data_IF_580361804739
#
_entry.id   IF_580361804739
#
_cell.length_a   1.000
_cell.length_b   1.000
_cell.length_c   1.000
_cell.angle_alpha   90.00
_cell.angle_beta   90.00
_cell.angle_gamma   90.00
#
_symmetry.space_group_name_H-M   'P 1'
#
loop_
_entity.id
_entity.type
_entity.pdbx_description
1 polymer ?
#
# COMPACT_ATOMS: atom_id res chain seq x y z
N UNK A 1 -1.06 -5.73 -47.20
CA UNK A 1 -2.98 -5.45 -47.52
C UNK A 1 -3.84 -6.03 -46.56
N UNK A 2 -4.42 -5.13 -45.38
CA UNK A 2 -5.73 -5.14 -44.99
C UNK A 2 -6.96 -5.41 -45.69
N UNK A 3 -7.05 -7.13 -45.95
CA UNK A 3 -8.13 -7.61 -47.56
C UNK A 3 -9.44 -7.44 -46.71
N UNK A 4 -9.90 -7.68 -45.53
CA UNK A 4 -11.02 -7.65 -44.46
C UNK A 4 -11.58 -6.47 -43.64
N UNK A 5 -12.13 -5.79 -44.00
CA UNK A 5 -13.26 -4.94 -43.35
C UNK A 5 -14.08 -5.62 -42.52
N UNK A 6 -13.93 -5.54 -40.79
CA UNK A 6 -15.16 -6.55 -40.07
C UNK A 6 -15.92 -5.11 -39.48
N UNK A 7 -16.81 -5.43 -39.76
CA UNK A 7 -18.22 -4.29 -39.38
C UNK A 7 -19.51 -4.83 -37.75
N UNK A 8 -20.07 -4.16 -37.94
CA UNK A 8 -20.70 -4.26 -36.94
C UNK A 8 -20.81 -5.11 -35.93
N UNK A 9 -19.80 -5.59 -35.08
CA UNK A 9 -19.42 -6.97 -34.00
C UNK A 9 -18.91 -5.94 -33.14
N UNK A 10 -18.18 -6.79 -31.54
CA UNK A 10 -17.72 -6.13 -30.93
C UNK A 10 -16.43 -6.58 -31.35
N UNK A 11 -15.71 -5.66 -31.31
CA UNK A 11 -14.31 -5.55 -31.34
C UNK A 11 -13.35 -6.81 -30.55
N UNK A 12 -13.87 -7.62 -29.80
CA UNK A 12 -13.14 -8.49 -29.38
C UNK A 12 -13.43 -9.59 -30.12
N UNK A 13 -14.94 -9.90 -30.63
CA UNK A 13 -15.10 -10.59 -31.81
C UNK A 13 -14.38 -10.43 -32.98
N UNK A 14 -14.51 -9.44 -33.70
CA UNK A 14 -13.08 -9.41 -34.54
C UNK A 14 -11.98 -9.87 -34.72
N UNK A 15 -11.43 -9.47 -33.17
CA UNK A 15 -9.76 -9.93 -32.91
C UNK A 15 -9.63 -11.30 -32.88
N UNK A 16 -10.92 -12.15 -32.03
CA UNK A 16 -10.98 -13.39 -31.69
C UNK A 16 -10.99 -13.87 -33.82
N UNK A 17 -11.97 -13.12 -35.05
CA UNK A 17 -11.98 -13.65 -35.82
C UNK A 17 -10.47 -13.87 -36.25
N UNK A 18 -9.33 -13.01 -36.04
CA UNK A 18 -8.19 -13.09 -36.66
C UNK A 18 -7.16 -13.69 -35.93
N UNK A 19 -7.41 -14.73 -34.76
CA UNK A 19 -6.48 -15.20 -33.68
C UNK A 19 -5.78 -14.44 -33.21
N UNK A 20 -6.23 -13.10 -32.92
CA UNK A 20 -5.69 -11.91 -32.06
C UNK A 20 -6.12 -12.57 -30.46
N UNK A 21 -5.79 -13.19 -29.63
CA UNK A 21 -5.95 -13.53 -28.92
C UNK A 21 -5.78 -11.95 -27.56
N UNK A 22 -5.94 -11.85 -26.41
CA UNK A 22 -5.62 -11.50 -25.00
C UNK A 22 -4.93 -11.35 -24.33
N UNK A 23 -4.13 -10.61 -24.46
CA UNK A 23 -2.75 -10.08 -24.00
C UNK A 23 -2.57 -11.09 -22.77
N UNK A 24 -3.37 -10.36 -21.68
CA UNK A 24 -4.04 -10.52 -19.87
C UNK A 24 -5.19 -10.80 -20.43
N UNK A 25 -5.95 -11.62 -19.63
CA UNK A 25 -7.23 -12.02 -18.72
C UNK A 25 -7.00 -11.79 -17.88
N UNK A 26 -8.04 -10.60 -17.31
CA UNK A 26 -7.83 -10.61 -15.48
C UNK A 26 -9.24 -9.74 -15.32
N UNK A 27 -10.01 -9.38 -14.59
CA UNK A 27 -11.12 -8.80 -14.09
C UNK A 27 -10.95 -7.19 -14.35
N UNK A 28 -12.53 -6.81 -14.71
CA UNK A 28 -11.87 -5.07 -14.90
C UNK A 28 -11.83 -4.29 -14.18
N UNK A 29 -11.49 -4.97 -12.39
CA UNK A 29 -11.01 -4.13 -11.50
C UNK A 29 -9.76 -4.11 -11.73
N UNK A 30 -8.00 -4.92 -12.41
CA UNK A 30 -7.02 -4.46 -12.62
C UNK A 30 -6.89 -4.11 -13.53
N UNK A 31 -6.44 -2.65 -13.60
CA UNK A 31 -5.38 -2.42 -14.99
C UNK A 31 -4.02 -2.82 -14.89
N UNK A 32 -3.66 -2.93 -15.79
CA UNK A 32 -2.18 -3.49 -16.60
C UNK A 32 -1.40 -3.27 -17.57
N UNK A 33 -0.04 -3.05 -17.51
CA UNK A 33 0.58 -2.78 -19.00
C UNK A 33 1.56 -4.27 -18.74
N UNK A 34 2.17 -4.15 -20.26
CA UNK A 34 3.02 -5.01 -20.53
C UNK A 34 4.23 -4.52 -21.18
N UNK A 35 5.55 -4.88 -21.05
CA UNK A 35 7.06 -4.70 -21.66
C UNK A 35 7.66 -5.98 -21.80
N UNK A 36 8.08 -6.43 -23.05
CA UNK A 36 8.83 -7.17 -23.54
C UNK A 36 10.26 -6.36 -23.40
N UNK A 37 11.36 -6.95 -22.70
CA UNK A 37 12.90 -6.53 -23.00
C UNK A 37 13.64 -7.70 -22.83
N UNK A 38 14.11 -8.12 -23.46
CA UNK A 38 15.86 -9.01 -24.02
C UNK A 38 15.32 -10.19 -23.24
N UNK A 39 14.21 -11.30 -23.57
CA UNK A 39 13.89 -12.60 -22.25
C UNK A 39 13.02 -12.13 -21.13
N UNK A 40 12.65 -11.21 -21.41
CA UNK A 40 11.62 -10.61 -19.54
C UNK A 40 10.29 -10.60 -20.25
N UNK A 41 9.74 -11.04 -20.07
CA UNK A 41 7.94 -10.41 -20.08
C UNK A 41 7.62 -9.89 -18.77
N UNK A 42 7.42 -8.49 -18.73
CA UNK A 42 7.04 -7.63 -17.84
C UNK A 42 5.74 -7.12 -17.49
N UNK A 43 5.12 -7.39 -16.76
CA UNK A 43 3.60 -7.19 -16.67
C UNK A 43 3.23 -6.12 -15.31
N UNK A 44 2.71 -4.98 -15.13
CA UNK A 44 2.32 -4.34 -14.41
C UNK A 44 0.93 -4.22 -14.10
N UNK A 45 0.47 -4.64 -12.62
CA UNK A 45 -0.91 -4.69 -12.65
C UNK A 45 -1.26 -3.75 -11.20
N UNK A 46 -2.56 -3.39 -10.93
CA UNK A 46 -3.00 -2.30 -10.41
C UNK A 46 -4.20 -2.70 -9.94
N UNK A 47 -4.48 -2.92 -8.75
CA UNK A 47 -6.25 -3.11 -8.09
C UNK A 47 -6.83 -1.49 -8.20
N UNK A 48 -7.46 -0.97 -8.66
CA UNK A 48 -8.57 -0.12 -8.64
C UNK A 48 -9.93 -0.39 -8.45
N UNK A 49 -10.27 -1.10 -7.80
CA UNK A 49 -11.64 -2.02 -7.55
C UNK A 49 -11.93 -1.64 -6.06
N UNK A 50 -10.84 -0.67 -4.93
CA UNK A 50 -11.51 0.23 -3.76
C UNK A 50 -11.71 -0.89 -2.31
N UNK A 51 -11.21 -2.09 -3.14
CA UNK A 51 -11.08 -3.25 -1.90
C UNK A 51 -10.31 -4.42 -1.75
N UNK A 52 -9.99 -4.71 -1.60
CA UNK A 52 -8.91 -5.82 -1.14
C UNK A 52 -9.59 -7.27 -2.48
N UNK A 53 -9.18 -7.75 -3.31
CA UNK A 53 -9.62 -8.81 -4.19
C UNK A 53 -8.78 -9.77 -4.73
N UNK A 54 -9.49 -11.09 -4.32
CA UNK A 54 -8.56 -12.21 -5.07
C UNK A 54 -8.63 -12.15 -6.59
N UNK A 55 -7.31 -12.24 -7.57
CA UNK A 55 -7.90 -12.07 -8.69
C UNK A 55 -7.09 -13.85 -9.19
N UNK A 56 -7.03 -13.96 -10.32
CA UNK A 56 -6.16 -15.02 -11.28
C UNK A 56 -6.11 -14.85 -12.94
N UNK A 57 -5.25 -13.61 -12.81
CA UNK A 57 -4.52 -13.05 -13.92
C UNK A 57 -4.18 -14.44 -14.94
N UNK A 58 -4.54 -14.23 -16.07
CA UNK A 58 -3.37 -15.37 -17.05
C UNK A 58 -3.28 -14.48 -17.97
N UNK A 59 -1.94 -14.70 -18.29
CA UNK A 59 -0.52 -14.04 -19.23
C UNK A 59 -0.64 -15.00 -20.50
N UNK A 60 -0.24 -14.45 -21.63
CA UNK A 60 -0.10 -15.08 -22.87
C UNK A 60 1.85 -15.24 -22.87
N UNK A 61 1.81 -15.74 -21.48
CA UNK A 61 3.37 -16.61 -21.77
C UNK A 61 3.73 -17.87 -20.98
N UNK A 62 4.06 -18.44 -21.89
CA UNK A 62 4.71 -20.11 -21.23
C UNK A 62 6.03 -20.10 -21.57
N UNK A 63 6.32 -21.23 -20.98
CA UNK A 63 8.07 -22.08 -20.81
C UNK A 63 8.88 -20.96 -19.96
N UNK A 64 8.42 -19.98 -19.27
CA UNK A 64 8.52 -18.93 -18.34
C UNK A 64 8.80 -19.37 -17.06
N UNK A 65 9.31 -18.81 -16.03
CA UNK A 65 8.99 -18.76 -14.18
C UNK A 65 8.57 -17.87 -14.57
N UNK A 66 7.26 -17.17 -13.04
CA UNK A 66 6.99 -15.88 -13.12
C UNK A 66 7.55 -15.56 -12.06
N UNK A 67 7.96 -14.41 -11.06
CA UNK A 67 8.36 -13.61 -10.22
C UNK A 67 7.25 -12.44 -9.81
N UNK A 68 7.13 -12.50 -8.55
CA UNK A 68 6.79 -10.79 -7.89
C UNK A 68 7.71 -10.07 -7.91
N UNK A 69 7.39 -8.49 -8.53
CA UNK A 69 8.49 -8.02 -7.53
C UNK A 69 7.79 -6.46 -7.43
N UNK A 70 8.11 -6.52 -6.24
CA UNK A 70 7.67 -5.18 -5.82
C UNK A 70 8.34 -3.99 -5.67
N UNK A 71 7.70 -3.02 -6.20
CA UNK A 71 8.48 -1.71 -6.48
C UNK A 71 8.47 -0.43 -5.48
N UNK A 72 7.73 -1.07 -4.31
CA UNK A 72 7.66 -0.27 -3.28
C UNK A 72 8.66 -0.50 -2.04
N UNK A 73 8.98 -1.99 -1.78
CA UNK A 73 9.80 -2.78 -1.26
C UNK A 73 11.16 -3.16 -1.89
N UNK A 74 10.95 -3.31 -3.16
CA UNK A 74 12.23 -3.64 -3.60
C UNK A 74 12.36 -5.23 -3.57
N UNK A 75 11.58 -6.03 -3.12
CA UNK A 75 11.76 -7.28 -2.63
C UNK A 75 11.01 -8.01 -4.61
N UNK A 76 11.51 -9.19 -4.36
CA UNK A 76 11.71 -10.12 -5.43
C UNK A 76 11.45 -11.59 -4.83
N UNK A 77 10.34 -11.66 -5.46
CA UNK A 77 9.29 -13.41 -4.99
C UNK A 77 9.82 -14.50 -6.24
N UNK A 78 9.65 -15.39 -6.09
CA UNK A 78 9.50 -16.27 -7.09
C UNK A 78 7.98 -16.55 -6.63
N UNK A 79 6.92 -16.95 -7.61
CA UNK A 79 6.19 -17.15 -7.72
C UNK A 79 5.59 -18.77 -7.39
N UNK A 80 4.96 -19.14 -6.41
CA UNK A 80 5.20 -20.59 -6.33
C UNK A 80 3.93 -21.24 -6.38
N UNK A 81 2.86 -20.34 -6.99
CA UNK A 81 1.63 -21.37 -7.10
C UNK A 81 0.65 -20.70 -8.63
N UNK A 82 1.39 -21.12 -9.64
CA UNK A 82 0.73 -20.97 -10.98
C UNK A 82 0.51 -22.41 -12.04
N UNK A 83 -0.72 -22.01 -13.00
CA UNK A 83 -0.62 -23.12 -14.10
C UNK A 83 -0.88 -22.75 -15.25
N UNK A 84 0.20 -23.32 -15.71
CA UNK A 84 0.56 -23.16 -17.70
C UNK A 84 -0.90 -24.48 -18.15
N UNK A 85 -1.54 -23.53 -19.21
CA UNK A 85 -2.65 -24.12 -19.90
C UNK A 85 -2.58 -23.32 -21.09
N UNK A 86 -2.82 -24.45 -22.38
CA UNK A 86 -3.19 -23.82 -23.48
C UNK A 86 -2.14 -22.25 -23.84
N UNK A 87 -0.90 -22.32 -23.59
CA UNK A 87 0.49 -21.24 -24.32
C UNK A 87 0.18 -20.39 -23.49
N UNK A 88 -0.55 -20.12 -22.09
CA UNK A 88 -1.03 -19.27 -20.86
C UNK A 88 -0.42 -19.45 -19.96
N UNK A 89 0.12 -18.55 -18.77
CA UNK A 89 0.12 -18.84 -17.55
C UNK A 89 -0.86 -17.97 -16.78
N UNK A 90 -1.59 -19.28 -15.63
CA UNK A 90 -2.52 -18.73 -14.71
C UNK A 90 -2.02 -18.16 -13.19
N UNK A 91 -2.25 -17.25 -12.55
CA UNK A 91 -1.32 -17.00 -11.30
C UNK A 91 -2.32 -16.41 -10.50
N UNK A 92 -2.78 -17.66 -9.53
CA UNK A 92 -3.79 -16.56 -8.40
C UNK A 92 -2.79 -15.60 -7.22
N UNK A 93 -3.54 -14.55 -7.25
CA UNK A 93 -2.68 -13.47 -6.44
C UNK A 93 -3.93 -12.85 -5.41
N UNK A 94 -3.84 -13.01 -4.57
CA UNK A 94 -4.34 -11.80 -3.87
C UNK A 94 -3.79 -9.94 -3.74
N UNK A 95 -5.05 -9.25 -3.95
CA UNK A 95 -4.68 -7.81 -4.23
C UNK A 95 -4.93 -6.71 -3.25
N UNK A 96 -4.60 -5.98 -2.24
CA UNK A 96 -4.73 -5.30 -1.14
C UNK A 96 -5.08 -4.69 -2.08
N UNK A 97 -5.67 -3.19 -1.39
CA UNK A 97 -6.36 -2.02 -1.66
C UNK A 97 -5.44 -1.04 -2.37
N UNK A 98 -5.89 -0.28 -3.52
CA UNK A 98 -4.40 0.21 -4.49
C UNK A 98 -3.04 -0.19 -4.36
N UNK A 99 -3.49 -1.71 -4.10
CA UNK A 99 -1.91 -2.57 -4.44
C UNK A 99 -1.12 -2.49 -5.81
N UNK A 100 -0.44 -2.51 -6.18
CA UNK A 100 0.37 -2.69 -7.49
C UNK A 100 1.49 -3.36 -7.40
N UNK A 101 1.48 -4.03 -8.54
CA UNK A 101 2.78 -4.82 -8.80
C UNK A 101 3.47 -5.75 -9.75
N UNK A 102 4.73 -5.69 -10.38
CA UNK A 102 5.20 -6.37 -11.15
C UNK A 102 5.21 -7.94 -11.28
N UNK A 103 4.18 -8.56 -12.04
CA UNK A 103 4.26 -9.85 -12.83
C UNK A 103 5.61 -10.09 -13.48
N UNK A 104 6.92 -10.95 -13.39
CA UNK A 104 7.55 -10.76 -14.30
C UNK A 104 8.27 -12.39 -14.90
N UNK A 105 7.96 -12.73 -15.58
CA UNK A 105 8.63 -13.89 -16.24
C UNK A 105 9.87 -13.86 -17.15
N UNK A 106 10.63 -15.05 -16.50
CA UNK A 106 11.95 -14.89 -16.45
C UNK A 106 12.45 -16.01 -17.05
N UNK A 107 13.59 -16.52 -18.10
CA UNK A 107 14.40 -17.32 -18.42
C UNK A 107 15.43 -17.63 -17.31
N UNK A 108 15.84 -16.93 -16.25
CA UNK A 108 16.77 -16.99 -15.21
C UNK A 108 16.68 -17.81 -14.21
N UNK A 109 15.95 -19.41 -14.02
CA UNK A 109 15.93 -20.18 -13.30
C UNK A 109 15.25 -21.59 -13.95
N UNK A 110 16.55 -22.24 -13.33
CA UNK A 110 16.87 -23.58 -14.06
C UNK A 110 16.09 -24.56 -14.29
N UNK A 111 14.67 -24.62 -13.73
CA UNK A 111 13.32 -25.53 -13.38
C UNK A 111 12.49 -25.01 -13.27
N UNK A 112 11.54 -25.18 -15.21
CA UNK A 112 10.78 -24.72 -15.14
C UNK A 112 9.34 -25.30 -15.14
N UNK A 113 8.35 -25.57 -14.81
CA UNK A 113 7.57 -26.49 -14.54
C UNK A 113 5.97 -26.10 -14.54
N UNK A 114 5.42 -26.84 -15.62
CA UNK A 114 3.48 -26.16 -16.09
C UNK A 114 2.91 -26.35 -14.95
N UNK A 115 3.17 -26.90 -13.56
CA UNK A 115 2.22 -26.11 -12.79
C UNK A 115 2.55 -26.29 -11.28
N UNK A 116 2.88 -25.37 -10.48
CA UNK A 116 3.38 -24.97 -9.02
C UNK A 116 2.49 -25.23 -8.18
N UNK A 117 2.60 -25.40 -7.17
CA UNK A 117 0.98 -25.47 -6.27
C UNK A 117 1.61 -25.11 -4.13
N UNK A 118 1.45 -23.71 -4.05
CA UNK A 118 1.92 -22.95 -2.97
C UNK A 118 1.30 -22.10 -2.58
N UNK A 119 1.92 -21.25 -2.08
CA UNK A 119 1.07 -19.17 -1.64
C UNK A 119 2.40 -18.80 -2.30
N UNK A 120 1.33 -17.65 -3.53
CA UNK A 120 2.04 -16.27 -3.72
C UNK A 120 1.59 -15.44 -2.40
N UNK A 121 1.04 -14.86 -1.93
CA UNK A 121 0.88 -14.01 -0.96
C UNK A 121 0.93 -14.53 0.26
N UNK A 122 1.65 -13.63 0.96
CA UNK A 122 1.61 -13.89 2.24
C UNK A 122 0.29 -13.70 3.10
N UNK A 123 0.14 -14.77 4.34
CA UNK A 123 -1.15 -14.36 5.15
C UNK A 123 -0.62 -13.78 6.34
N UNK A 124 -1.24 -12.70 6.79
CA UNK A 124 -0.64 -11.85 7.94
C UNK A 124 -2.00 -12.00 9.03
N UNK A 125 -1.48 -12.90 10.42
CA UNK A 125 -2.39 -12.88 11.53
C UNK A 125 -1.62 -11.99 12.67
N UNK A 126 -3.15 -11.59 12.95
CA UNK A 126 -2.81 -10.33 14.38
C UNK A 126 -2.42 -11.33 15.51
N UNK A 127 -1.47 -11.05 16.19
CA UNK A 127 -0.81 -11.48 17.84
C UNK A 127 -0.79 -10.66 18.63
N UNK A 128 -1.03 -9.18 18.27
CA UNK A 128 -1.39 -7.93 19.30
C UNK A 128 -1.49 -6.91 18.75
N UNK A 129 -2.82 -6.45 19.53
CA UNK A 129 -3.23 -4.59 19.23
C UNK A 129 -2.36 -4.06 19.96
N UNK A 130 -1.80 -2.49 19.80
CA UNK A 130 -1.45 -1.92 20.70
C UNK A 130 -2.67 -0.80 21.27
N UNK A 131 -3.10 -1.29 21.95
CA UNK A 131 -3.96 -0.30 22.87
C UNK A 131 -3.55 0.32 24.05
N UNK A 132 -2.48 0.50 24.45
CA UNK A 132 -1.56 1.13 25.48
C UNK A 132 -1.59 2.56 25.05
N UNK A 133 -1.82 4.03 26.08
CA UNK A 133 -1.93 5.29 25.31
C UNK A 133 -0.94 6.06 24.84
N UNK A 134 -0.78 6.50 23.91
CA UNK A 134 -0.33 6.96 22.70
C UNK A 134 0.31 9.10 23.83
N UNK A 135 1.19 8.93 23.66
CA UNK A 135 2.07 10.71 23.58
C UNK A 135 2.18 11.14 22.25
N UNK A 136 1.69 12.06 22.08
CA UNK A 136 1.69 12.67 20.78
C UNK A 136 2.53 13.98 20.84
N UNK A 137 3.36 14.35 20.56
CA UNK A 137 4.40 15.72 20.25
C UNK A 137 4.21 16.17 18.86
N UNK A 138 3.91 17.56 18.65
CA UNK A 138 3.54 17.91 17.61
C UNK A 138 4.95 19.05 17.08
N UNK A 139 5.42 18.44 15.68
CA UNK A 139 6.48 19.69 15.49
C UNK A 139 6.51 21.44 15.06
N UNK A 140 5.66 21.62 15.45
CA UNK A 140 5.30 23.06 15.31
C UNK A 140 5.49 24.17 16.07
N UNK A 141 5.97 25.00 16.47
CA UNK A 141 5.93 25.78 17.80
C UNK A 141 4.74 27.37 17.46
N UNK A 142 4.58 27.22 16.89
CA UNK A 142 2.92 28.47 16.57
C UNK A 142 1.88 27.79 16.14
N UNK A 143 1.36 26.61 15.53
CA UNK A 143 0.07 26.50 14.98
C UNK A 143 -0.20 24.78 15.32
N UNK A 144 0.43 24.19 15.87
CA UNK A 144 0.10 22.99 16.55
C UNK A 144 -0.34 22.89 17.66
N UNK A 145 -1.74 21.62 18.20
CA UNK A 145 -1.76 21.59 19.19
C UNK A 145 -0.79 21.49 20.39
N UNK A 146 -0.93 21.36 21.73
CA UNK A 146 0.00 20.82 22.32
C UNK A 146 0.23 19.43 22.33
N UNK A 147 0.96 19.02 23.37
CA UNK A 147 1.02 17.95 23.78
C UNK A 147 -0.41 17.10 23.70
N UNK A 148 -0.80 15.96 23.22
CA UNK A 148 -1.85 15.28 23.47
C UNK A 148 -1.31 13.35 23.79
N UNK A 149 -2.10 13.14 25.55
CA UNK A 149 -2.26 11.68 25.89
C UNK A 149 -3.38 11.18 25.56
N UNK A 150 -3.45 10.17 24.85
CA UNK A 150 -4.62 9.45 23.94
C UNK A 150 -4.52 8.37 24.18
N UNK A 151 -5.95 7.59 24.76
CA UNK A 151 -5.73 5.90 24.38
C UNK A 151 -6.09 5.41 22.72
N UNK A 152 -7.01 6.38 22.57
CA UNK A 152 -7.74 6.70 20.92
C UNK A 152 -6.94 7.26 20.17
N UNK A 153 -6.63 6.01 19.24
CA UNK A 153 -6.17 6.69 17.78
C UNK A 153 -7.08 7.38 16.88
N UNK A 154 -7.27 8.73 16.13
CA UNK A 154 -8.13 9.39 15.39
C UNK A 154 -7.66 10.11 14.20
N UNK A 155 -8.82 10.16 13.29
CA UNK A 155 -8.68 11.06 12.35
C UNK A 155 -8.81 12.85 12.72
N UNK A 156 -7.28 13.12 12.56
CA UNK A 156 -7.53 14.81 13.33
C UNK A 156 -8.66 15.60 12.16
N UNK A 157 -8.43 15.39 11.47
CA UNK A 157 -9.52 16.33 10.17
C UNK A 157 -10.95 16.30 10.73
N UNK A 158 -11.13 15.70 11.88
CA UNK A 158 -12.98 15.46 12.61
C UNK A 158 -12.79 15.56 13.95
N UNK A 159 -11.65 16.18 14.55
CA UNK A 159 -11.44 17.14 15.73
C UNK A 159 -12.25 18.25 15.90
N UNK A 160 -12.48 18.97 16.72
CA UNK A 160 -13.42 20.03 17.75
C UNK A 160 -12.21 21.05 17.07
N UNK A 161 -11.25 20.27 17.80
CA UNK A 161 -10.28 21.72 18.08
C UNK A 161 -9.57 21.98 16.95
N UNK A 162 -9.72 23.05 16.25
CA UNK A 162 -8.97 23.58 14.68
C UNK A 162 -8.02 23.35 15.04
N UNK A 163 -7.28 23.62 15.65
CA UNK A 163 -5.81 23.47 16.05
C UNK A 163 -5.32 22.09 15.66
N UNK A 164 -5.94 21.04 15.99
CA UNK A 164 -5.52 19.67 15.27
C UNK A 164 -6.43 19.28 13.96
N UNK A 165 -7.84 19.60 13.88
CA UNK A 165 -8.32 19.68 12.77
C UNK A 165 -7.72 19.86 11.56
N UNK A 166 -6.83 21.39 11.54
CA UNK A 166 -6.11 21.90 10.84
C UNK A 166 -4.70 22.12 10.77
N UNK A 167 -4.09 20.85 11.07
CA UNK A 167 -2.82 20.60 11.36
C UNK A 167 -2.33 20.07 10.32
N UNK A 168 -0.96 20.34 9.51
CA UNK A 168 -0.06 20.07 8.77
C UNK A 168 0.86 20.13 9.05
N UNK A 169 1.47 18.87 9.10
CA UNK A 169 3.21 19.12 9.58
C UNK A 169 3.33 17.27 10.03
N UNK A 170 4.29 17.41 11.03
CA UNK A 170 5.18 16.10 10.97
C UNK A 170 4.07 16.26 13.45
N UNK A 171 3.97 15.25 13.47
CA UNK A 171 3.74 14.61 14.75
C UNK A 171 4.03 13.41 15.08
N UNK A 172 4.60 13.02 16.32
CA UNK A 172 5.81 12.09 16.92
C UNK A 172 4.61 11.47 17.83
N UNK A 173 4.25 10.12 17.72
CA UNK A 173 3.19 9.12 18.70
C UNK A 173 4.69 8.35 19.28
N UNK A 174 4.31 8.31 20.33
CA UNK A 174 5.33 7.55 21.23
C UNK A 174 4.24 6.48 22.20
N UNK A 175 4.84 5.47 22.29
CA UNK A 175 4.32 4.00 23.39
C UNK A 175 5.13 3.35 23.44
N UNK A 176 4.79 2.22 24.20
CA UNK A 176 5.11 1.25 25.12
C UNK A 176 4.13 0.56 25.08
N UNK A 177 4.73 -0.85 24.53
CA UNK A 177 4.01 -2.81 24.59
C UNK A 177 4.42 -3.49 24.83
N UNK A 178 4.25 -5.06 25.89
CA UNK A 178 4.95 -6.11 25.61
C UNK A 178 4.69 -6.97 24.61
N UNK A 179 5.70 -7.69 24.25
CA UNK A 179 5.71 -8.58 23.65
C UNK A 179 6.26 -9.74 23.64
N UNK A 180 5.65 -11.55 23.53
CA UNK A 180 6.08 -12.70 23.85
C UNK A 180 6.43 -12.97 22.83
N UNK A 181 7.82 -13.05 22.43
CA UNK A 181 8.42 -13.85 21.49
C UNK A 181 7.98 -15.32 21.01
N UNK A 182 7.65 -15.58 20.19
CA UNK A 182 7.51 -16.99 19.27
C UNK A 182 8.77 -17.52 18.31
N UNK A 183 8.28 -18.39 18.00
CA UNK A 183 9.63 -18.89 16.91
C UNK A 183 9.22 -18.93 15.64
N UNK A 184 8.29 -17.35 15.53
CA UNK A 184 7.84 -16.98 14.41
C UNK A 184 9.11 -16.33 13.51
N UNK A 185 9.43 -16.36 12.29
CA UNK A 185 10.47 -15.85 11.76
C UNK A 185 10.07 -14.49 11.16
N UNK A 186 9.18 -14.30 10.64
CA UNK A 186 8.90 -12.43 10.21
C UNK A 186 7.70 -12.48 11.31
N UNK A 187 7.63 -10.59 10.99
CA UNK A 187 6.97 -10.18 12.49
C UNK A 187 6.78 -8.87 11.80
N UNK A 188 5.47 -8.29 11.30
CA UNK A 188 5.44 -7.33 10.70
C UNK A 188 4.58 -5.93 12.02
N UNK A 189 4.71 -4.95 11.80
CA UNK A 189 3.86 -3.98 12.74
C UNK A 189 2.90 -3.24 11.37
N UNK A 190 1.31 -3.37 11.01
CA UNK A 190 0.92 -2.75 10.58
C UNK A 190 0.23 -1.70 11.52
N UNK A 191 0.14 -0.82 10.31
CA UNK A 191 -0.58 0.84 11.40
C UNK A 191 -2.28 1.12 10.98
N UNK A 192 -2.19 0.48 10.53
CA UNK A 192 -3.56 0.43 10.00
C UNK A 192 -3.57 1.59 9.20
N UNK A 193 -4.69 2.83 8.91
CA UNK A 193 -4.65 4.19 8.40
C UNK A 193 -4.22 4.98 8.92
N UNK A 194 -3.45 6.02 8.20
CA UNK A 194 -2.26 6.96 8.27
C UNK A 194 -2.58 7.87 7.57
N UNK A 195 -2.89 9.51 7.72
CA UNK A 195 -2.81 10.39 7.22
C UNK A 195 -1.87 10.97 6.31
N UNK A 196 -0.86 9.83 5.48
CA UNK A 196 -0.29 9.76 4.42
C UNK A 196 1.19 9.13 4.44
N UNK A 197 1.66 9.62 5.88
CA UNK A 197 2.93 9.07 5.43
C UNK A 197 3.37 8.47 7.34
N UNK A 198 4.33 7.22 7.31
CA UNK A 198 4.39 7.10 8.36
C UNK A 198 6.22 6.36 8.80
N UNK A 199 6.74 6.96 9.59
CA UNK A 199 8.33 6.12 9.82
C UNK A 199 8.75 5.74 11.30
N UNK A 200 8.50 4.92 11.17
CA UNK A 200 8.37 3.79 12.14
C UNK A 200 10.04 3.78 12.79
N UNK A 201 9.99 3.83 14.16
CA UNK A 201 11.83 3.09 15.00
C UNK A 201 10.32 2.73 16.18
N UNK A 202 11.23 1.27 16.72
CA UNK A 202 11.17 0.30 17.77
C UNK A 202 12.23 -0.10 18.19
N UNK A 203 12.07 0.35 19.44
CA UNK A 203 13.53 0.44 20.89
C UNK A 203 14.81 1.09 20.13
N UNK A 204 14.48 2.52 19.55
CA UNK A 204 15.64 3.12 19.08
C UNK A 204 15.84 2.33 17.73
N UNK A 205 15.72 1.81 17.18
CA UNK A 205 16.13 1.25 15.87
C UNK A 205 15.24 1.70 14.46
N UNK A 206 15.24 2.60 13.60
CA UNK A 206 14.68 3.12 12.35
C UNK A 206 14.19 1.85 11.55
N UNK A 207 12.92 1.23 11.52
CA UNK A 207 11.99 0.09 11.07
C UNK A 207 12.41 0.35 9.32
N UNK A 208 11.76 1.97 9.46
CA UNK A 208 11.75 1.90 7.87
C UNK A 208 10.49 3.33 7.96
N UNK A 209 10.28 3.53 6.49
CA UNK A 209 9.09 4.66 6.07
C UNK A 209 8.22 3.84 5.18
N UNK A 210 6.58 3.75 5.57
CA UNK A 210 5.47 3.32 4.68
C UNK A 210 4.81 4.65 4.61
N UNK A 211 4.64 4.98 2.82
CA UNK A 211 4.10 6.48 2.36
C UNK A 211 2.72 5.98 1.36
N UNK A 212 2.37 4.44 1.52
CA UNK A 212 0.75 3.94 0.99
C UNK A 212 0.79 2.93 1.49
N UNK A 213 -0.72 2.73 1.71
CA UNK A 213 -1.17 1.61 1.85
C UNK A 213 -0.78 0.13 0.91
N UNK A 214 -0.94 -1.20 1.78
CA UNK A 214 -1.17 -1.15 3.60
C UNK A 214 0.32 -1.09 4.27
N UNK A 215 -0.05 0.41 5.24
CA UNK A 215 1.27 0.58 5.80
C UNK A 215 1.57 -0.44 7.37
N UNK A 216 2.14 -1.95 6.41
CA UNK A 216 3.65 -2.61 6.90
C UNK A 216 4.52 -2.38 6.78
N UNK A 217 5.44 -2.76 7.84
CA UNK A 217 7.19 -2.80 8.38
C UNK A 217 7.36 -3.95 8.70
N UNK A 218 7.94 -5.09 8.65
CA UNK A 218 9.14 -5.94 8.87
C UNK A 218 9.80 -5.40 10.49
N UNK A 219 9.80 -5.89 11.66
CA UNK A 219 10.03 -5.33 12.56
C UNK A 219 11.05 -6.79 13.61
N UNK A 220 11.22 -7.81 12.85
CA UNK A 220 11.42 -9.03 13.27
C UNK A 220 12.89 -8.22 13.98
N UNK A 221 13.73 -7.51 13.40
CA UNK A 221 15.79 -7.45 13.86
C UNK A 221 14.91 -6.33 15.08
N UNK A 222 14.06 -5.41 15.28
CA UNK A 222 13.80 -4.36 16.09
C UNK A 222 13.40 -4.85 17.31
N UNK A 223 12.09 -5.86 17.45
CA UNK A 223 11.54 -6.63 18.08
C UNK A 223 12.11 -7.21 18.84
N UNK A 224 11.49 -6.59 20.39
CA UNK A 224 12.65 -7.77 21.98
C UNK A 224 11.39 -8.42 22.67
N UNK A 225 11.78 -9.35 23.17
CA UNK A 225 10.72 -10.14 24.28
C UNK A 225 10.47 -9.23 25.43
N UNK A 226 9.34 -8.98 26.05
CA UNK A 226 9.12 -8.11 27.17
C UNK A 226 8.63 -6.43 26.47
N UNK A 227 8.98 -5.38 26.97
CA UNK A 227 8.71 -3.99 26.75
C UNK A 227 9.60 -3.85 25.38
N UNK A 228 8.77 -3.32 24.74
CA UNK A 228 9.24 -2.22 23.78
C UNK A 228 8.66 -1.42 23.42
N UNK A 229 9.82 -0.01 22.96
CA UNK A 229 9.40 0.98 22.75
C UNK A 229 9.26 1.37 21.78
N UNK A 230 7.97 2.22 21.02
CA UNK A 230 7.51 2.42 19.82
C UNK A 230 6.98 3.55 19.86
N UNK A 231 7.70 4.25 17.94
CA UNK A 231 7.97 5.53 18.05
C UNK A 231 7.50 5.76 16.95
N UNK A 232 6.22 6.51 16.14
CA UNK A 232 5.57 6.85 14.60
C UNK A 232 6.07 8.14 14.57
N UNK A 233 6.60 8.44 13.58
CA UNK A 233 6.54 9.87 12.72
C UNK A 233 5.60 9.54 11.62
N UNK A 234 4.35 10.65 11.81
CA UNK A 234 3.68 10.77 10.79
C UNK A 234 3.78 12.19 10.33
N UNK A 235 3.81 12.12 8.84
CA UNK A 235 3.45 13.32 8.31
C UNK A 235 2.39 13.51 7.47
N UNK A 236 1.38 14.66 7.65
CA UNK A 236 0.39 14.99 6.48
C UNK A 236 0.71 15.84 5.43
N UNK A 237 -0.37 16.07 4.77
CA UNK A 237 0.00 17.06 3.48
C UNK A 237 -0.60 18.22 3.90
N UNK A 238 -0.83 19.35 3.25
CA UNK A 238 -0.64 20.83 3.58
C UNK A 238 -2.32 21.38 3.34
N UNK A 239 -3.04 20.11 2.74
CA UNK A 239 -4.47 20.53 2.47
C UNK A 239 -4.97 20.96 3.65
N UNK A 240 -5.42 20.22 4.77
CA UNK A 240 -5.78 20.75 5.42
C UNK A 240 -6.20 22.00 6.36
N UNK A 241 -4.62 22.27 6.43
CA UNK A 241 -4.15 23.54 6.59
C UNK A 241 -4.48 25.22 5.97
N UNK A 242 -4.16 24.49 4.62
CA UNK A 242 -4.91 25.48 3.20
C UNK A 242 -6.19 26.18 3.54
N UNK A 243 -7.39 24.84 4.07
CA UNK A 243 -8.68 25.13 3.55
C UNK A 243 -9.05 25.82 4.83
N UNK A 244 -8.35 25.57 6.16
CA UNK A 244 -8.39 26.04 7.62
C UNK A 244 -8.04 28.13 7.68
N UNK A 245 -6.88 28.17 6.81
CA UNK A 245 -6.73 29.23 6.42
C UNK A 245 -7.56 30.29 5.22
N UNK A 246 -8.21 29.71 4.31
CA UNK A 246 -9.10 30.52 3.39
C UNK A 246 -10.16 30.40 4.20
N UNK A 247 -10.37 30.38 5.40
CA UNK A 247 -11.48 30.72 6.30
C UNK A 247 -11.29 31.98 7.12
N UNK A 248 -9.89 32.51 7.19
CA UNK A 248 -9.56 33.47 7.78
C UNK A 248 -9.54 34.56 7.25
N UNK A 249 -9.26 35.65 7.79
CA UNK A 249 -8.86 36.69 7.07
C UNK A 249 -7.32 36.90 6.71
N UNK A 250 -7.03 37.17 5.45
CA UNK A 250 -5.59 37.50 4.86
C UNK A 250 -4.56 37.83 5.96
N UNK A 251 -4.75 38.63 6.97
CA UNK A 251 -3.59 38.82 7.97
C UNK A 251 -3.01 37.47 8.86
N UNK A 252 -4.31 37.02 8.94
CA UNK A 252 -4.43 35.85 10.00
C UNK A 252 -3.70 34.48 9.71
N UNK A 253 -3.86 34.52 8.50
CA UNK A 253 -3.50 33.17 7.49
C UNK A 253 -1.80 32.47 7.86
N UNK A 254 -1.54 31.18 8.08
CA UNK A 254 -0.33 31.22 8.08
C UNK A 254 0.57 30.48 6.90
N UNK A 255 -0.17 30.22 5.70
CA UNK A 255 -0.02 29.91 4.92
C UNK A 255 0.05 30.93 3.57
N UNK A 256 0.90 31.11 2.71
CA UNK A 256 0.27 31.52 1.27
C UNK A 256 0.79 30.72 -0.25
N UNK A 257 -0.31 31.01 -1.23
CA UNK A 257 -0.02 29.99 -2.30
C UNK A 257 -0.34 31.05 -3.36
N UNK A 258 0.21 30.89 -4.49
CA UNK A 258 0.26 31.47 -5.75
C UNK A 258 -0.97 30.97 -6.74
N UNK A 259 -1.63 29.97 -6.33
CA UNK A 259 -2.46 29.66 -6.93
C UNK A 259 -3.59 29.21 -5.89
N UNK A 260 -4.83 29.31 -5.90
CA UNK A 260 -5.93 29.06 -4.56
C UNK A 260 -6.77 28.08 -5.60
N UNK A 261 -6.31 26.62 -5.24
CA UNK A 261 -7.80 25.95 -6.21
C UNK A 261 -8.37 25.02 -5.17
N UNK A 262 -8.27 25.47 -3.75
CA UNK A 262 -8.53 25.02 -2.76
C UNK A 262 -10.38 25.57 -2.40
N UNK A 263 -11.22 24.80 -2.87
CA UNK A 263 -12.81 25.20 -2.90
C UNK A 263 -12.83 25.01 -1.51
N UNK A 264 -13.69 25.59 -0.14
CA UNK A 264 -14.34 25.65 1.45
C UNK A 264 -15.46 24.24 0.83
N UNK A 265 -15.74 24.13 0.01
CA UNK A 265 -16.74 22.81 -0.18
C UNK A 265 -16.28 21.65 -0.03
N UNK A 266 -14.75 21.13 -0.12
CA UNK A 266 -14.20 20.12 -0.23
C UNK A 266 -14.11 19.76 1.03
N UNK A 267 -13.97 18.25 0.61
CA UNK A 267 -13.56 17.41 2.04
C UNK A 267 -12.48 17.34 2.46
N UNK A 268 -12.02 17.19 4.34
CA UNK A 268 -10.61 17.64 4.89
C UNK A 268 -10.36 16.23 4.29
N UNK A 269 -9.03 16.08 3.99
CA UNK A 269 -7.98 14.80 3.64
C UNK A 269 -7.84 14.58 5.31
N UNK A 270 -7.93 13.02 5.21
CA UNK A 270 -7.70 12.75 6.68
C UNK A 270 -6.55 12.52 6.61
N UNK A 271 -6.00 12.42 8.11
CA UNK A 271 -5.05 12.77 8.88
C UNK A 271 -4.30 12.31 9.95
N UNK A 272 -3.02 12.11 10.54
CA UNK A 272 -3.15 11.89 11.52
C UNK A 272 -2.52 10.15 11.77
N UNK A 273 -2.27 9.38 12.87
CA UNK A 273 -2.51 8.33 12.62
C UNK A 273 -4.10 7.66 13.62
N UNK A 274 -4.24 6.55 12.74
CA UNK A 274 -5.81 6.50 12.81
C UNK A 274 -5.94 5.23 13.15
N UNK A 275 -5.01 4.52 13.25
CA UNK A 275 -4.84 2.69 13.46
C UNK A 275 -6.11 1.98 12.71
N UNK A 276 -6.47 0.59 13.36
CA UNK A 276 -5.34 0.44 14.61
C UNK A 276 -3.99 0.06 14.26
N UNK A 277 -3.34 0.09 15.25
CA UNK A 277 -2.04 -0.38 15.58
C UNK A 277 -1.63 -1.81 15.47
N UNK A 278 -1.16 -2.98 14.60
CA UNK A 278 -0.97 -4.32 15.40
C UNK A 278 -0.25 -4.53 14.80
N UNK A 279 0.31 -5.89 15.59
CA UNK A 279 1.64 -6.71 15.45
C UNK A 279 1.09 -8.08 14.72
N UNK A 280 1.37 -8.26 13.91
CA UNK A 280 0.99 -9.73 12.86
C UNK A 280 2.32 -10.41 12.64
N UNK A 281 1.97 -11.88 12.43
CA UNK A 281 3.28 -12.94 11.98
C UNK A 281 2.93 -13.22 10.94
N UNK A 282 3.56 -13.50 9.88
CA UNK A 282 3.63 -13.67 8.64
C UNK A 282 3.90 -15.17 8.52
N UNK A 283 2.43 -15.59 8.39
CA UNK A 283 2.50 -17.43 7.75
C UNK A 283 1.89 -17.68 5.82
#
# INVERSE_FOLDING_TARGET
PVDAVIVDIPLQDALNAFDINKDVAVSDDVLWTHREQEGLEIYFLTNQSGKDIDVKPSFRVEGLKPQLWDAVTGEIKELSDYKVTDGRTSIPLKMEVDRSWFVVFSNASNEFVEEAIGKNTPEYKVTNTIDTPWEINFESKNIAPKTITTSELMDWSKSEDDLLKYYSGKANYTTTFNYHKSDVKDVVIDLGKVGVMATVTLNGKEVGTSWMAPYRLNITDALQEGENKLEIKVVNVWRNRLTGDKALPLEERTTSVLVDQITPAEEMSASGLMGPVTIQVVE
#
